data_IF_440874517124
#
_entry.id   IF_440874517124
#
_cell.length_a   1.000
_cell.length_b   1.000
_cell.length_c   1.000
_cell.angle_alpha   90.00
_cell.angle_beta   90.00
_cell.angle_gamma   90.00
#
_symmetry.space_group_name_H-M   'P 1'
#
loop_
_entity.id
_entity.type
_entity.pdbx_description
1 polymer ?
#
# COMPACT_ATOMS: atom_id res chain seq x y z
N UNK A 1 -50.40 -45.32 -63.39
CA UNK A 1 -48.98 -45.72 -62.78
C UNK A 1 -48.21 -44.25 -62.70
N UNK A 2 -47.94 -43.11 -62.04
CA UNK A 2 -47.29 -42.18 -62.09
C UNK A 2 -46.71 -41.83 -60.42
N UNK A 3 -45.13 -42.79 -60.77
CA UNK A 3 -44.41 -42.48 -59.81
C UNK A 3 -43.88 -40.83 -59.01
N UNK A 4 -44.15 -40.99 -57.61
CA UNK A 4 -43.85 -39.77 -57.31
C UNK A 4 -42.67 -39.71 -56.92
N UNK A 5 -41.52 -38.95 -57.56
CA UNK A 5 -39.76 -38.92 -57.38
C UNK A 5 -39.87 -38.12 -56.05
N UNK A 6 -38.64 -38.23 -55.31
CA UNK A 6 -38.76 -38.04 -53.57
C UNK A 6 -38.01 -37.22 -53.55
N UNK A 7 -37.62 -35.56 -53.95
CA UNK A 7 -36.64 -34.93 -54.00
C UNK A 7 -35.87 -35.31 -52.44
N UNK A 8 -34.72 -35.66 -52.30
CA UNK A 8 -33.63 -35.78 -50.73
C UNK A 8 -32.70 -34.26 -50.91
N UNK A 9 -33.31 -33.60 -50.15
CA UNK A 9 -32.82 -32.03 -49.81
C UNK A 9 -31.46 -32.36 -48.76
N UNK A 10 -30.60 -32.24 -49.57
CA UNK A 10 -28.88 -31.83 -48.84
C UNK A 10 -29.22 -30.28 -47.98
N UNK A 11 -29.04 -30.76 -46.98
CA UNK A 11 -28.45 -29.64 -46.53
C UNK A 11 -27.13 -29.36 -46.03
N UNK A 12 -26.21 -28.29 -46.54
CA UNK A 12 -24.95 -28.30 -46.14
C UNK A 12 -24.58 -27.19 -44.56
N UNK A 13 -24.25 -27.82 -43.93
CA UNK A 13 -23.77 -26.70 -42.53
C UNK A 13 -22.34 -26.41 -42.68
N UNK A 14 -22.67 -24.94 -42.95
CA UNK A 14 -21.26 -24.36 -42.69
C UNK A 14 -20.98 -24.38 -41.29
N UNK A 15 -20.25 -25.23 -40.97
CA UNK A 15 -19.50 -24.64 -39.55
C UNK A 15 -18.72 -23.34 -39.49
N UNK A 16 -18.90 -22.38 -39.00
CA UNK A 16 -18.18 -21.17 -38.70
C UNK A 16 -17.22 -21.53 -37.74
N UNK A 17 -15.90 -22.02 -37.67
CA UNK A 17 -15.07 -21.97 -36.83
C UNK A 17 -14.75 -20.51 -36.12
N UNK A 18 -15.47 -20.45 -34.71
CA UNK A 18 -14.96 -19.34 -34.37
C UNK A 18 -13.88 -19.75 -33.96
N UNK A 19 -13.02 -18.74 -34.60
CA UNK A 19 -11.68 -18.46 -33.71
C UNK A 19 -10.76 -18.33 -32.07
N UNK A 20 -10.89 -19.69 -31.58
CA UNK A 20 -10.93 -19.86 -29.99
C UNK A 20 -10.00 -18.57 -29.39
N UNK A 21 -10.83 -17.82 -28.71
CA UNK A 21 -10.14 -16.63 -28.45
C UNK A 21 -8.51 -16.52 -27.75
N UNK A 22 -7.86 -16.13 -27.90
CA UNK A 22 -6.27 -16.08 -27.15
C UNK A 22 -6.65 -16.18 -25.85
N UNK A 23 -5.70 -17.38 -25.14
CA UNK A 23 -5.83 -17.34 -23.73
C UNK A 23 -5.46 -16.40 -23.19
N UNK A 24 -6.60 -15.85 -21.28
CA UNK A 24 -6.53 -14.71 -20.96
C UNK A 24 -4.57 -14.49 -20.38
N UNK A 25 -4.66 -13.11 -20.57
CA UNK A 25 -2.62 -13.02 -20.62
C UNK A 25 -2.76 -13.38 -18.82
N UNK A 26 -1.59 -14.47 -18.83
CA UNK A 26 -1.12 -14.77 -17.58
C UNK A 26 -0.30 -14.10 -16.84
N UNK A 27 -0.94 -13.34 -15.86
CA UNK A 27 -0.41 -12.48 -14.69
C UNK A 27 1.29 -13.85 -14.51
N UNK A 28 2.27 -13.19 -14.90
CA UNK A 28 3.79 -13.82 -14.74
C UNK A 28 4.25 -12.84 -13.61
N UNK A 29 4.97 -13.87 -12.41
CA UNK A 29 5.91 -13.19 -11.79
C UNK A 29 7.14 -12.72 -12.25
N UNK A 30 7.17 -11.27 -12.21
CA UNK A 30 8.44 -10.94 -12.94
C UNK A 30 9.91 -10.83 -11.90
N UNK A 31 9.50 -11.02 -10.41
CA UNK A 31 10.19 -10.48 -9.60
C UNK A 31 10.15 -10.66 -8.48
N UNK A 32 11.12 -11.15 -7.23
CA UNK A 32 11.39 -10.81 -5.96
C UNK A 32 12.14 -10.23 -5.64
N UNK A 33 11.99 -9.25 -3.96
CA UNK A 33 13.00 -8.33 -3.68
C UNK A 33 12.47 -8.71 -1.56
N UNK A 34 13.49 -8.96 -1.11
CA UNK A 34 13.65 -8.52 0.49
C UNK A 34 14.29 -7.74 1.29
N UNK A 35 13.45 -7.10 2.27
CA UNK A 35 13.59 -6.01 2.93
C UNK A 35 13.68 -6.71 4.14
N UNK A 36 15.16 -6.67 4.90
CA UNK A 36 15.24 -6.97 6.55
C UNK A 36 14.20 -6.80 7.29
N UNK A 37 13.69 -7.18 8.06
CA UNK A 37 12.87 -6.78 9.53
C UNK A 37 13.32 -6.19 10.23
N UNK A 38 14.59 -6.25 10.47
CA UNK A 38 15.54 -5.55 11.33
C UNK A 38 16.21 -3.76 11.10
N UNK A 39 15.70 -3.53 9.60
CA UNK A 39 16.00 -2.41 9.50
C UNK A 39 15.32 -1.46 10.24
N UNK A 40 16.31 -0.21 10.35
CA UNK A 40 15.77 0.79 10.57
C UNK A 40 15.47 2.26 9.35
N UNK A 41 14.26 2.65 9.96
CA UNK A 41 14.04 3.99 9.31
C UNK A 41 15.62 5.31 9.02
N UNK A 42 14.77 6.01 8.59
CA UNK A 42 15.50 7.55 8.27
C UNK A 42 14.70 8.90 9.11
N UNK A 43 14.23 8.17 10.09
CA UNK A 43 12.92 9.08 10.98
C UNK A 43 14.47 9.91 11.69
N UNK A 44 15.68 8.85 12.35
CA UNK A 44 16.39 9.42 13.03
C UNK A 44 16.02 9.42 14.87
N UNK A 45 14.70 8.92 14.49
CA UNK A 45 14.49 8.12 16.41
C UNK A 45 15.33 7.44 16.94
N UNK A 46 15.48 7.50 18.08
CA UNK A 46 16.23 6.76 19.26
C UNK A 46 15.50 5.79 19.93
N UNK A 47 16.24 4.70 20.98
CA UNK A 47 14.73 4.23 21.36
C UNK A 47 14.33 3.32 21.12
N UNK A 48 13.50 2.18 21.68
CA UNK A 48 12.40 1.80 21.74
C UNK A 48 11.09 1.98 22.19
N UNK A 49 10.28 1.43 21.46
CA UNK A 49 8.51 1.47 22.23
C UNK A 49 8.74 0.19 21.91
N UNK A 50 7.58 -0.39 23.36
CA UNK A 50 7.39 -1.27 23.49
C UNK A 50 5.78 -1.60 23.34
N UNK A 51 5.27 -2.65 23.67
CA UNK A 51 3.90 -3.36 23.56
C UNK A 51 2.72 -2.47 25.26
N UNK A 52 2.07 -1.88 24.99
CA UNK A 52 1.57 -1.47 26.29
C UNK A 52 0.93 -3.00 27.18
N UNK A 53 1.01 -3.24 28.63
CA UNK A 53 1.40 -4.36 29.15
C UNK A 53 1.87 -5.15 29.17
N UNK A 54 3.04 -5.48 28.08
CA UNK A 54 3.96 -6.14 28.05
C UNK A 54 5.62 -5.94 27.87
N UNK A 55 5.97 -4.76 28.85
CA UNK A 55 7.20 -3.83 28.71
C UNK A 55 8.46 -4.73 27.90
N UNK A 56 8.38 -5.87 28.23
CA UNK A 56 9.44 -6.80 27.88
C UNK A 56 9.77 -7.08 25.98
N UNK A 57 8.34 -6.95 25.91
CA UNK A 57 8.28 -6.81 23.75
C UNK A 57 8.56 -5.80 23.20
N UNK A 58 9.70 -5.32 22.70
CA UNK A 58 10.06 -3.89 22.07
C UNK A 58 10.43 -4.13 20.92
N UNK A 59 10.64 -2.99 19.78
CA UNK A 59 11.38 -3.03 18.88
C UNK A 59 11.62 -1.76 19.05
N UNK A 60 12.77 -0.96 17.43
CA UNK A 60 12.78 0.03 18.00
C UNK A 60 12.04 1.56 17.50
N UNK A 61 12.19 2.22 18.12
CA UNK A 61 11.28 3.18 17.62
C UNK A 61 11.15 4.08 15.68
N UNK A 62 12.55 3.48 15.58
CA UNK A 62 12.95 3.83 14.20
C UNK A 62 12.90 2.79 13.19
N UNK A 63 11.86 1.57 13.49
CA UNK A 63 11.88 0.63 13.18
C UNK A 63 11.39 0.71 11.80
N UNK A 64 11.49 0.54 9.90
CA UNK A 64 11.35 0.27 8.82
C UNK A 64 10.16 -0.60 8.69
N UNK A 65 9.96 -1.20 9.10
CA UNK A 65 8.60 -2.10 9.33
C UNK A 65 7.36 -1.93 9.33
N UNK A 66 6.54 -2.03 8.48
CA UNK A 66 5.18 -1.63 8.48
C UNK A 66 4.53 -0.78 7.34
N UNK A 67 5.56 -0.53 6.59
CA UNK A 67 5.51 0.46 5.20
C UNK A 67 4.72 -0.52 3.89
N UNK A 68 3.71 -1.28 4.38
CA UNK A 68 3.27 -2.57 3.61
C UNK A 68 1.31 -2.30 3.44
N UNK A 69 0.67 -1.01 4.49
CA UNK A 69 -0.40 -0.88 3.80
C UNK A 69 -0.99 0.15 2.63
N UNK A 70 0.09 0.57 1.74
CA UNK A 70 0.13 0.77 0.68
C UNK A 70 1.22 1.75 -0.22
N UNK A 71 1.83 1.09 -0.96
CA UNK A 71 3.00 1.47 -1.89
C UNK A 71 2.43 2.83 -3.22
N UNK A 72 2.86 3.46 -3.35
CA UNK A 72 2.60 4.14 -4.87
C UNK A 72 3.63 4.55 -5.20
N UNK A 73 3.19 4.56 -6.96
CA UNK A 73 5.14 5.77 -7.47
C UNK A 73 4.51 6.69 -7.58
N UNK A 74 5.93 7.44 -7.59
CA UNK A 74 5.60 8.82 -7.50
C UNK A 74 5.43 9.72 -8.58
N UNK A 75 6.25 9.24 -9.66
CA UNK A 75 6.04 9.63 -10.97
C UNK A 75 7.18 9.84 -11.48
N UNK A 76 8.53 9.51 -10.90
CA UNK A 76 9.79 9.71 -10.96
C UNK A 76 10.71 8.96 -10.61
N UNK A 77 11.96 8.79 -11.06
CA UNK A 77 12.87 8.01 -10.94
C UNK A 77 12.80 6.67 -10.06
N UNK A 78 12.29 5.78 -10.77
CA UNK A 78 11.42 4.83 -9.74
C UNK A 78 11.63 4.52 -8.05
N UNK A 79 11.29 6.12 -7.80
CA UNK A 79 10.74 6.22 -6.53
C UNK A 79 9.49 5.89 -5.93
N UNK A 80 8.92 5.38 -5.02
CA UNK A 80 7.75 5.21 -4.00
C UNK A 80 7.76 5.57 -3.04
N UNK A 81 6.40 5.91 -2.70
CA UNK A 81 6.23 6.20 -1.56
C UNK A 81 5.18 4.58 -0.39
N UNK A 82 5.70 4.48 0.83
CA UNK A 82 4.73 3.56 1.29
C UNK A 82 4.58 4.13 2.46
N UNK A 83 3.45 3.53 2.96
CA UNK A 83 2.91 4.34 4.24
C UNK A 83 3.06 3.20 5.53
N UNK A 84 3.44 4.17 6.36
CA UNK A 84 3.70 2.97 7.73
C UNK A 84 2.04 2.68 8.35
N UNK A 85 1.78 1.58 8.18
CA UNK A 85 0.26 1.53 9.06
C UNK A 85 0.52 1.99 10.41
N UNK A 86 -0.61 1.68 11.21
CA UNK A 86 -0.45 2.41 12.90
C UNK A 86 0.61 1.81 13.69
N UNK A 87 1.60 1.35 12.99
CA UNK A 87 3.00 0.98 13.82
C UNK A 87 2.38 -0.55 14.90
N UNK A 88 3.69 -0.68 15.25
CA UNK A 88 3.96 -2.16 15.91
C UNK A 88 2.90 -2.09 16.86
N UNK A 89 2.51 -4.04 17.28
CA UNK A 89 1.84 -4.62 18.09
C UNK A 89 0.76 -3.63 18.11
N UNK A 90 0.01 -3.18 16.40
CA UNK A 90 -1.77 -2.91 16.39
C UNK A 90 -1.67 -1.26 16.98
N UNK A 91 -0.73 -0.68 16.96
CA UNK A 91 -0.67 0.45 17.87
C UNK A 91 -0.98 0.38 19.37
N UNK A 92 -1.00 -0.68 19.66
CA UNK A 92 -0.97 -1.03 21.41
C UNK A 92 0.46 -0.68 21.98
N UNK A 93 1.00 0.61 22.55
CA UNK A 93 2.58 0.81 22.89
C UNK A 93 2.33 1.57 23.78
N UNK A 94 3.54 1.48 24.83
CA UNK A 94 3.95 2.12 25.75
C UNK A 94 3.96 3.85 25.43
N UNK A 95 4.32 4.22 24.51
CA UNK A 95 4.36 5.64 23.78
C UNK A 95 3.89 5.36 22.51
N UNK A 96 3.24 6.77 21.61
CA UNK A 96 2.82 6.31 20.56
C UNK A 96 3.74 6.22 19.27
N UNK A 97 3.01 5.45 18.37
CA UNK A 97 3.79 5.68 17.46
C UNK A 97 3.76 6.70 16.39
N UNK A 98 5.20 7.46 16.12
CA UNK A 98 4.99 8.62 14.95
C UNK A 98 4.87 8.11 13.68
N UNK A 99 3.41 8.43 13.06
CA UNK A 99 3.12 8.13 11.60
C UNK A 99 3.95 8.22 10.79
N UNK A 100 4.45 7.90 9.67
CA UNK A 100 5.48 8.33 8.64
C UNK A 100 5.30 7.89 7.16
N UNK A 101 5.45 8.62 6.56
CA UNK A 101 5.76 7.84 4.64
C UNK A 101 7.66 7.46 4.56
N UNK A 102 7.64 6.25 3.34
CA UNK A 102 9.17 6.15 3.74
C UNK A 102 9.13 6.22 1.98
N UNK A 103 10.50 6.66 1.64
CA UNK A 103 10.37 6.72 -0.25
C UNK A 103 11.72 6.18 -0.23
N UNK A 104 11.02 5.58 -1.62
CA UNK A 104 12.12 4.01 -1.72
C UNK A 104 12.20 3.87 -2.72
N UNK A 105 13.45 4.13 -3.68
CA UNK A 105 13.90 4.04 -4.87
C UNK A 105 14.02 2.02 -5.06
N UNK A 106 12.87 1.76 -6.02
CA UNK A 106 12.57 0.14 -6.22
C UNK A 106 13.09 0.29 -8.00
N UNK A 107 13.96 -0.51 -7.97
CA UNK A 107 14.30 -1.16 -8.89
C UNK A 107 14.60 -2.54 -9.38
N UNK A 108 14.58 -3.06 -10.71
CA UNK A 108 14.48 -4.23 -11.19
C UNK A 108 15.91 -4.84 -11.91
N UNK A 109 16.47 -5.99 -11.53
CA UNK A 109 17.79 -6.40 -12.31
C UNK A 109 17.49 -7.80 -12.65
N UNK A 110 17.29 -8.37 -14.02
CA UNK A 110 16.82 -10.19 -13.82
C UNK A 110 15.95 -10.72 -12.79
N UNK A 111 15.06 -10.24 -12.66
CA UNK A 111 13.95 -11.10 -11.40
C UNK A 111 14.45 -10.70 -9.82
N UNK A 112 15.66 -9.77 -9.85
CA UNK A 112 15.26 -9.12 -8.48
C UNK A 112 15.05 -7.88 -8.31
N UNK A 113 14.15 -7.91 -7.49
CA UNK A 113 13.71 -6.62 -6.72
C UNK A 113 14.63 -6.08 -6.05
N UNK A 114 15.35 -4.67 -6.19
CA UNK A 114 16.06 -4.10 -5.09
C UNK A 114 15.57 -3.04 -4.79
N UNK A 115 15.39 -2.85 -3.66
CA UNK A 115 14.66 -1.57 -2.52
C UNK A 115 15.80 -0.76 -1.66
N UNK A 116 15.77 0.59 -2.32
CA UNK A 116 16.62 1.24 -1.35
C UNK A 116 15.61 2.36 -0.39
N UNK A 117 15.90 2.73 0.75
CA UNK A 117 15.37 3.52 1.47
C UNK A 117 16.01 4.68 1.13
N UNK A 118 15.33 5.65 0.79
CA UNK A 118 16.05 7.25 0.59
C UNK A 118 15.55 7.95 1.71
N UNK A 119 14.37 8.45 2.25
CA UNK A 119 14.05 9.36 2.68
C UNK A 119 12.73 8.76 4.00
N UNK A 120 12.31 9.14 5.11
CA UNK A 120 11.33 9.01 5.72
C UNK A 120 10.73 10.42 6.70
N UNK A 121 9.55 10.51 6.09
CA UNK A 121 9.06 11.66 6.58
C UNK A 121 7.55 11.60 7.64
N UNK A 122 7.69 12.66 8.46
CA UNK A 122 6.22 12.37 9.74
C UNK A 122 5.27 12.78 8.88
N UNK A 123 3.59 12.35 9.00
CA UNK A 123 2.84 12.97 8.43
C UNK A 123 2.43 13.87 9.69
N UNK A 124 2.29 15.05 9.25
CA UNK A 124 1.91 16.41 10.19
C UNK A 124 0.69 17.06 9.52
N UNK A 125 -0.46 17.21 10.68
CA UNK A 125 -1.38 18.55 10.18
C UNK A 125 -0.93 19.70 9.98
N UNK A 126 -1.16 20.71 9.79
CA UNK A 126 -1.35 22.06 9.10
C UNK A 126 -1.07 22.68 10.23
N UNK A 127 -0.75 22.50 11.63
CA UNK A 127 -0.47 22.69 13.06
C UNK A 127 1.28 22.53 13.15
N UNK A 128 1.39 21.53 12.37
CA UNK A 128 2.59 20.62 12.62
C UNK A 128 2.46 19.63 13.86
N UNK A 129 1.70 19.07 14.33
CA UNK A 129 1.68 17.99 14.87
C UNK A 129 1.96 17.07 14.01
N UNK A 130 2.55 16.08 15.06
CA UNK A 130 2.29 14.34 14.00
C UNK A 130 1.50 13.65 14.46
N UNK A 131 0.70 13.17 13.49
CA UNK A 131 -0.31 12.09 13.19
C UNK A 131 0.37 10.92 14.20
N UNK A 132 -0.52 10.20 15.07
CA UNK A 132 -0.23 8.65 15.99
C UNK A 132 -0.45 7.52 15.57
N UNK A 133 -0.40 6.25 15.31
CA UNK A 133 -0.66 5.17 15.00
C UNK A 133 -1.81 4.73 16.40
N UNK A 134 -1.83 5.35 17.75
CA UNK A 134 -2.77 4.91 18.80
C UNK A 134 -4.09 4.72 18.45
N UNK A 135 -4.40 3.65 18.28
CA UNK A 135 -6.11 3.61 18.43
C UNK A 135 -6.89 3.90 19.44
N UNK A 136 -5.97 4.63 20.24
CA UNK A 136 -7.05 5.29 21.69
C UNK A 136 -6.97 6.65 21.28
N UNK A 137 -6.14 7.47 20.33
CA UNK A 137 -5.91 8.62 20.32
C UNK A 137 -6.52 9.97 19.90
N UNK A 138 -7.91 9.68 19.93
CA UNK A 138 -8.93 10.32 19.66
C UNK A 138 -9.10 12.12 20.80
N UNK A 139 -9.50 13.09 20.07
CA UNK A 139 -9.67 14.09 20.87
C UNK A 139 -11.23 14.37 21.05
N UNK A 140 -11.54 14.06 22.71
CA UNK A 140 -12.66 13.81 22.87
C UNK A 140 -14.12 15.03 22.16
N UNK A 141 -13.36 16.19 22.34
CA UNK A 141 -14.07 17.70 21.79
C UNK A 141 -14.18 18.04 20.83
N UNK A 142 -13.50 16.99 20.01
CA UNK A 142 -12.73 17.86 18.25
C UNK A 142 -12.47 16.53 17.60
N UNK A 143 -13.62 16.08 16.44
CA UNK A 143 -12.43 14.71 15.94
C UNK A 143 -11.82 15.49 15.05
N UNK A 144 -11.88 16.74 14.16
CA UNK A 144 -10.64 17.40 13.49
C UNK A 144 -9.63 17.29 14.01
N UNK A 145 -9.63 17.81 15.43
CA UNK A 145 -8.14 17.97 16.46
C UNK A 145 -7.51 16.30 17.01
N UNK A 146 -7.97 15.41 16.65
CA UNK A 146 -7.73 13.94 16.82
C UNK A 146 -6.29 13.62 15.65
N UNK A 147 -5.81 12.93 16.47
CA UNK A 147 -3.88 12.69 15.80
C UNK A 147 -4.27 10.89 15.64
N UNK A 148 -4.59 10.65 15.63
CA UNK A 148 -5.11 9.50 15.52
C UNK A 148 -5.22 8.81 14.00
N UNK A 149 -4.55 8.31 13.65
CA UNK A 149 -4.22 7.70 11.95
C UNK A 149 -3.67 6.44 11.79
N UNK A 150 -4.54 5.63 10.95
CA UNK A 150 -3.96 4.38 10.72
C UNK A 150 -3.37 4.77 8.92
N UNK A 151 -3.08 4.99 8.35
CA UNK A 151 -2.77 5.10 7.11
C UNK A 151 -2.28 4.30 5.67
N UNK A 152 -3.77 4.32 5.04
CA UNK A 152 -4.37 3.31 4.23
C UNK A 152 -4.18 4.09 2.94
N UNK A 153 -3.77 3.40 1.76
CA UNK A 153 -4.18 4.02 0.74
C UNK A 153 -3.63 5.22 0.06
N UNK A 154 -2.41 4.76 -0.44
CA UNK A 154 -1.23 6.53 -0.87
C UNK A 154 -1.92 6.72 -2.58
N UNK A 155 -2.07 7.96 -2.92
CA UNK A 155 -2.16 8.31 -4.14
C UNK A 155 -1.07 9.82 -4.18
N UNK A 156 -0.51 9.57 -5.32
CA UNK A 156 0.11 10.77 -5.61
C UNK A 156 -0.87 11.83 -6.65
N UNK A 157 -0.82 12.74 -6.20
CA UNK A 157 -1.59 13.80 -6.95
C UNK A 157 -0.38 14.65 -8.20
N UNK A 158 -1.48 14.88 -9.75
CA UNK A 158 -0.92 16.06 -10.83
C UNK A 158 0.04 17.00 -9.85
N UNK A 159 -0.44 17.73 -8.85
CA UNK A 159 0.48 18.82 -8.21
C UNK A 159 1.62 18.59 -7.69
N UNK A 160 2.04 16.93 -7.16
CA UNK A 160 2.99 16.52 -6.64
C UNK A 160 3.07 16.42 -4.91
N UNK A 161 1.38 16.91 -4.92
CA UNK A 161 1.46 16.36 -3.16
C UNK A 161 0.47 14.67 -3.25
N UNK A 162 0.41 14.52 -1.99
CA UNK A 162 0.02 13.08 -1.87
C UNK A 162 -1.12 13.30 -0.72
N UNK A 163 -1.92 12.05 -1.25
CA UNK A 163 -3.33 11.71 -0.36
C UNK A 163 -3.30 10.45 0.12
N UNK A 164 -3.62 10.53 1.24
CA UNK A 164 -3.72 8.95 2.34
C UNK A 164 -5.04 9.17 2.95
N UNK A 165 -5.76 7.82 2.58
CA UNK A 165 -6.68 7.79 3.36
C UNK A 165 -6.75 7.00 5.06
N UNK A 166 -7.28 7.28 6.17
CA UNK A 166 -7.36 6.82 7.16
C UNK A 166 -8.18 5.40 7.48
N UNK A 167 -7.65 3.74 7.71
CA UNK A 167 -8.63 2.55 7.95
C UNK A 167 -9.62 3.49 9.06
N UNK A 168 -9.49 4.39 10.01
CA UNK A 168 -10.80 4.72 10.56
C UNK A 168 -11.31 5.53 10.26
N UNK A 169 -11.34 5.94 9.23
CA UNK A 169 -12.33 7.11 8.33
C UNK A 169 -13.07 8.30 9.56
N UNK A 170 -13.19 8.97 8.75
CA UNK A 170 -13.98 9.17 7.37
C UNK A 170 -12.87 9.95 6.25
N UNK A 171 -11.98 10.14 6.85
CA UNK A 171 -11.28 11.37 6.58
C UNK A 171 -10.36 10.78 5.17
N UNK A 172 -9.76 11.80 4.28
CA UNK A 172 -8.37 11.79 3.49
C UNK A 172 -7.75 12.53 3.70
N UNK A 173 -6.73 12.44 4.04
CA UNK A 173 -5.45 13.85 3.87
C UNK A 173 -4.24 14.11 3.29
N UNK A 174 -4.31 15.18 2.74
CA UNK A 174 -3.17 15.97 1.61
C UNK A 174 -1.95 16.23 2.24
N UNK A 175 -0.58 15.76 1.97
CA UNK A 175 0.83 16.09 2.21
C UNK A 175 1.37 17.08 1.06
N UNK A 176 2.43 17.33 1.27
CA UNK A 176 2.96 18.03 0.61
C UNK A 176 3.89 17.12 0.54
N UNK A 177 4.88 17.18 -0.47
CA UNK A 177 6.09 16.13 -0.89
C UNK A 177 7.59 16.29 -0.46
#
# INVERSE_FOLDING_TARGET
MTGSACATLVVFILAVATPWGAPPPVVALIGKGVIDSALLDRSGLTGNICQAGAPANCVPKAIFSGFGSDITYTGHDNVFIAASARGPFDGLTDVPFLDRVHFLHITMSAGNINTRLLDTRFLKNEFGKTFVGAAGAFDVNSDVATLRLDPEGIRVGPNGHFYISDEYGPYIFEFNR
#
